data_IF_468154788510
#
_entry.id   IF_468154788510
#
_cell.length_a   1.000
_cell.length_b   1.000
_cell.length_c   1.000
_cell.angle_alpha   90.00
_cell.angle_beta   90.00
_cell.angle_gamma   90.00
#
_symmetry.space_group_name_H-M   'P 1'
#
loop_
_entity.id
_entity.type
_entity.pdbx_description
1 polymer ?
#
# COMPACT_ATOMS: atom_id res chain seq x y z
N UNK A 1 -0.96 9.57 10.55
CA UNK A 1 -2.18 8.60 10.71
C UNK A 1 -1.54 7.01 9.86
N UNK A 2 -1.92 6.17 11.09
CA UNK A 2 -1.73 5.13 10.50
C UNK A 2 -2.30 4.29 10.52
N UNK A 3 -2.88 3.48 9.11
CA UNK A 3 -3.92 2.50 9.03
C UNK A 3 -3.28 1.41 8.55
N UNK A 4 -3.04 0.25 9.21
CA UNK A 4 -3.09 -0.99 8.89
C UNK A 4 -4.02 -1.89 8.02
N UNK A 5 -4.31 -2.08 7.04
CA UNK A 5 -5.41 -3.24 6.64
C UNK A 5 -4.87 -4.23 6.54
N UNK A 6 -5.01 -5.36 7.81
CA UNK A 6 -4.76 -6.59 7.46
C UNK A 6 -5.14 -7.36 6.30
N UNK A 7 -4.31 -7.94 5.79
CA UNK A 7 -4.67 -8.84 4.55
C UNK A 7 -4.04 -8.38 3.19
N UNK A 8 -4.16 -6.94 3.40
CA UNK A 8 -3.71 -6.44 1.98
C UNK A 8 -2.69 -5.24 2.63
N UNK A 9 -1.36 -5.19 2.47
CA UNK A 9 -0.60 -4.71 3.52
C UNK A 9 -0.13 -2.94 2.48
N UNK A 10 -0.70 -2.38 2.50
CA UNK A 10 -0.80 -1.25 2.02
C UNK A 10 0.17 -0.40 3.74
N UNK A 11 1.16 0.25 3.62
CA UNK A 11 1.74 0.76 4.92
C UNK A 11 1.91 1.75 4.27
N UNK A 12 1.09 3.18 5.39
CA UNK A 12 1.40 4.50 5.30
C UNK A 12 2.43 4.60 6.60
N UNK A 13 3.96 4.90 5.91
CA UNK A 13 5.04 5.26 7.00
C UNK A 13 5.70 6.74 6.82
N UNK A 14 5.50 6.86 7.90
CA UNK A 14 4.87 8.54 8.31
C UNK A 14 6.58 9.51 8.78
N UNK A 15 7.52 8.92 9.59
CA UNK A 15 9.03 9.77 10.03
C UNK A 15 10.06 9.55 9.89
N UNK A 16 11.06 8.60 9.28
CA UNK A 16 12.13 8.62 8.86
C UNK A 16 12.84 8.26 10.21
N UNK A 17 12.09 7.47 10.96
CA UNK A 17 12.92 7.13 12.11
C UNK A 17 13.92 6.02 11.63
N UNK A 18 15.22 5.89 12.25
CA UNK A 18 16.37 5.03 12.14
C UNK A 18 15.48 3.50 12.48
N UNK A 19 14.64 3.37 13.07
CA UNK A 19 13.48 1.77 12.90
C UNK A 19 13.07 2.03 11.06
N UNK A 20 12.67 3.19 10.98
CA UNK A 20 11.76 2.98 9.42
C UNK A 20 13.11 2.63 8.52
N UNK A 21 13.80 3.03 8.75
CA UNK A 21 14.96 3.13 7.72
C UNK A 21 15.42 1.43 8.08
N UNK A 22 15.65 1.03 8.94
CA UNK A 22 16.40 -0.16 9.40
C UNK A 22 15.28 -1.41 8.61
N UNK A 23 13.31 -1.31 8.81
CA UNK A 23 12.68 -1.93 8.21
C UNK A 23 12.66 -1.82 6.64
N UNK A 24 13.08 -1.28 6.25
CA UNK A 24 12.89 -1.03 4.39
C UNK A 24 13.92 -1.37 4.03
N UNK A 25 15.19 -1.23 4.21
CA UNK A 25 16.62 -1.89 4.28
C UNK A 25 16.57 -3.89 4.39
N UNK A 26 15.86 -3.93 5.33
CA UNK A 26 15.57 -5.38 5.48
C UNK A 26 14.69 -6.24 4.27
N UNK A 27 13.63 -5.10 4.43
CA UNK A 27 12.83 -5.69 3.28
C UNK A 27 12.39 -5.07 1.89
N UNK A 28 13.59 -4.24 1.12
CA UNK A 28 13.77 -3.62 0.25
C UNK A 28 13.72 -4.27 -0.97
N UNK A 29 13.29 -5.57 -1.24
CA UNK A 29 13.49 -6.35 -2.27
C UNK A 29 11.77 -7.09 -2.19
N UNK A 30 11.39 -6.67 -0.92
CA UNK A 30 10.06 -7.26 -0.94
C UNK A 30 8.51 -6.12 -0.66
N UNK A 31 9.39 -4.83 -0.33
CA UNK A 31 8.04 -3.68 -0.29
C UNK A 31 8.99 -2.96 -1.17
N UNK A 32 7.66 -2.09 -1.76
CA UNK A 32 8.21 -1.54 -2.87
C UNK A 32 7.62 0.62 -2.48
N UNK A 33 8.36 1.20 -3.07
CA UNK A 33 7.93 2.76 -2.52
C UNK A 33 7.64 2.85 -3.85
N UNK A 34 6.26 3.03 -3.32
CA UNK A 34 5.00 3.79 -4.79
C UNK A 34 5.13 5.09 -5.43
N UNK A 35 6.02 6.27 -4.50
CA UNK A 35 6.41 6.91 -5.34
C UNK A 35 7.52 7.17 -6.10
N UNK A 36 8.46 6.33 -5.88
CA UNK A 36 9.32 5.77 -6.24
C UNK A 36 9.38 5.39 -7.65
N UNK A 37 8.31 4.42 -7.95
CA UNK A 37 7.56 3.68 -8.91
C UNK A 37 7.06 4.17 -9.61
N UNK A 38 6.76 5.67 -9.68
CA UNK A 38 6.02 6.31 -10.47
C UNK A 38 6.76 7.82 -11.23
N UNK A 39 7.09 8.42 -10.05
CA UNK A 39 8.49 9.72 -10.33
C UNK A 39 9.26 9.37 -10.24
N UNK A 40 10.46 10.45 -11.26
CA UNK A 40 11.66 10.55 -10.74
C UNK A 40 11.61 11.82 -9.95
N UNK A 41 12.77 11.14 -9.01
CA UNK A 41 13.22 11.62 -7.80
C UNK A 41 13.72 13.14 -7.99
N UNK A 42 14.70 13.22 -9.37
CA UNK A 42 15.63 14.29 -9.42
C UNK A 42 14.42 15.06 -9.46
N UNK A 43 13.43 14.94 -10.28
CA UNK A 43 12.26 16.12 -10.45
C UNK A 43 11.31 16.06 -9.75
N UNK A 44 10.84 15.26 -9.33
CA UNK A 44 9.37 14.93 -8.25
C UNK A 44 10.08 13.98 -7.30
N UNK A 45 10.99 15.03 -6.02
CA UNK A 45 11.10 14.17 -4.92
C UNK A 45 10.29 13.55 -3.98
N UNK A 46 9.56 14.71 -4.17
CA UNK A 46 8.35 14.08 -2.86
C UNK A 46 8.25 13.94 -1.48
N UNK A 47 8.54 15.20 -1.22
CA UNK A 47 8.80 15.71 -0.31
C UNK A 47 7.32 16.17 0.64
N UNK A 48 6.60 15.35 1.21
CA UNK A 48 5.86 15.78 2.27
C UNK A 48 6.03 16.63 3.21
N UNK A 49 6.99 16.90 3.61
CA UNK A 49 8.14 17.93 4.80
C UNK A 49 8.93 18.56 3.86
N UNK A 50 9.00 19.79 3.59
CA UNK A 50 9.61 20.67 2.76
C UNK A 50 9.84 22.11 3.70
N UNK A 51 10.55 22.51 4.35
CA UNK A 51 10.67 23.38 5.03
C UNK A 51 11.07 24.96 4.30
N UNK A 52 11.50 24.62 2.60
CA UNK A 52 11.61 25.45 1.86
C UNK A 52 10.48 26.04 1.02
N UNK A 53 9.46 25.72 0.77
CA UNK A 53 8.29 25.96 0.38
C UNK A 53 7.03 26.23 1.44
N UNK A 54 7.23 25.25 2.19
CA UNK A 54 5.89 25.21 3.81
C UNK A 54 6.64 26.27 4.82
N UNK A 55 5.79 26.79 4.86
CA UNK A 55 5.98 27.92 6.52
C UNK A 55 5.85 27.07 7.41
N UNK A 56 4.74 26.40 7.61
CA UNK A 56 4.55 25.74 9.04
C UNK A 56 5.87 24.96 9.12
N UNK A 57 5.94 24.10 8.17
CA UNK A 57 7.47 22.96 8.18
C UNK A 57 8.52 23.68 8.69
N UNK A 58 8.86 25.33 7.68
CA UNK A 58 9.85 25.96 7.92
C UNK A 58 9.63 26.35 9.73
N UNK A 59 9.06 26.75 10.18
CA UNK A 59 8.69 27.13 11.87
C UNK A 59 8.70 25.95 12.62
N UNK A 60 8.58 24.56 12.48
CA UNK A 60 8.57 23.57 13.33
C UNK A 60 9.42 22.79 13.18
N UNK A 61 10.00 23.40 12.25
CA UNK A 61 11.57 22.19 11.83
C UNK A 61 12.39 22.83 12.44
N UNK A 62 13.34 22.25 13.43
CA UNK A 62 14.99 22.17 13.80
C UNK A 62 15.65 22.24 13.04
N UNK A 63 15.93 21.31 11.95
CA UNK A 63 16.73 21.19 10.78
C UNK A 63 17.07 21.47 9.81
N UNK A 64 16.06 22.55 9.22
CA UNK A 64 15.63 23.04 8.29
C UNK A 64 15.75 21.80 6.25
N UNK A 65 15.83 20.64 6.79
CA UNK A 65 16.11 19.92 6.03
C UNK A 65 14.76 18.57 5.21
N UNK A 66 15.05 19.46 4.14
CA UNK A 66 13.79 18.85 3.12
C UNK A 66 13.59 17.29 2.98
N UNK A 67 12.45 16.26 3.62
CA UNK A 67 12.20 15.37 3.60
C UNK A 67 11.02 14.63 3.35
N UNK A 68 10.94 13.52 2.41
CA UNK A 68 9.60 12.57 2.33
C UNK A 68 9.85 11.63 3.27
N UNK A 69 8.77 12.06 4.22
CA UNK A 69 8.48 12.26 5.94
C UNK A 69 7.28 10.43 5.29
N UNK A 70 6.20 11.32 4.88
CA UNK A 70 5.25 10.11 4.76
C UNK A 70 4.88 9.57 3.26
N UNK A 71 5.07 8.19 2.91
CA UNK A 71 4.98 7.05 2.07
C UNK A 71 4.09 6.08 1.87
N UNK A 72 3.58 6.21 0.67
CA UNK A 72 2.58 4.58 0.56
C UNK A 72 4.06 3.55 -0.18
N UNK A 73 4.30 2.13 1.16
CA UNK A 73 4.72 1.42 0.99
C UNK A 73 3.79 -0.01 0.57
N UNK A 74 4.28 -0.68 -0.19
CA UNK A 74 3.51 -1.98 -0.82
C UNK A 74 4.27 -2.85 -0.35
N UNK A 75 4.15 -4.03 0.29
CA UNK A 75 4.26 -5.33 0.13
C UNK A 75 3.76 -6.33 -0.58
N UNK A 76 4.43 -6.86 -2.09
CA UNK A 76 4.03 -7.59 -2.70
C UNK A 76 3.55 -9.20 -2.74
N UNK A 77 2.75 -9.89 -2.31
CA UNK A 77 2.56 -11.27 -1.99
C UNK A 77 2.46 -11.69 -3.22
N UNK A 78 3.11 -12.85 -3.40
CA UNK A 78 2.93 -13.54 -4.83
C UNK A 78 1.88 -13.53 -5.80
N UNK A 79 0.37 -13.51 -4.62
CA UNK A 79 -0.82 -13.97 -5.85
C UNK A 79 -1.66 -12.32 -6.12
N UNK A 80 -1.13 -11.15 -5.75
CA UNK A 80 -1.38 -10.05 -5.99
C UNK A 80 -0.30 -9.19 -6.27
N UNK A 81 -1.17 -8.62 -8.06
CA UNK A 81 -0.95 -7.56 -8.46
C UNK A 81 -1.76 -6.01 -8.17
N UNK A 82 -1.05 -5.49 -8.47
CA UNK A 82 -1.11 -3.97 -8.32
C UNK A 82 -1.41 -3.08 -9.82
N UNK A 83 -2.67 -1.89 -9.96
CA UNK A 83 -1.82 -0.88 -10.55
C UNK A 83 -2.66 0.36 -9.74
N UNK A 84 -1.50 1.73 -9.86
CA UNK A 84 -1.66 2.98 -9.44
C UNK A 84 -2.37 3.14 -10.58
N UNK A 85 -3.77 3.68 -10.07
CA UNK A 85 -4.63 4.57 -11.01
C UNK A 85 -4.28 6.10 -10.69
N UNK A 86 -3.59 6.64 -9.30
CA UNK A 86 -3.25 8.19 -8.77
C UNK A 86 -2.66 8.12 -7.87
N UNK A 87 -1.51 8.70 -7.66
CA UNK A 87 -0.80 9.44 -6.43
C UNK A 87 -0.31 10.77 -6.81
N UNK A 88 -0.92 11.48 -5.46
CA UNK A 88 -0.02 12.75 -5.55
C UNK A 88 -0.16 13.66 -4.36
N UNK A 89 -0.07 14.52 -4.30
CA UNK A 89 0.16 15.36 -3.01
C UNK A 89 -0.56 16.64 -3.10
N UNK A 90 -0.99 16.29 -1.45
CA UNK A 90 -2.79 17.69 -1.80
C UNK A 90 -2.48 18.04 0.36
N UNK A 91 -3.03 19.13 -0.02
CA UNK A 91 -3.14 20.31 1.33
C UNK A 91 -1.76 21.11 0.73
N UNK A 92 -1.57 21.44 -0.33
CA UNK A 92 -0.45 22.17 -1.26
C UNK A 92 -0.86 23.55 -0.73
N UNK A 93 -2.44 23.97 -1.00
CA UNK A 93 -2.73 24.93 -0.69
C UNK A 93 -2.24 26.07 0.79
N UNK A 94 -2.50 27.18 0.08
CA UNK A 94 -2.10 28.15 1.37
C UNK A 94 -3.24 29.09 1.57
N UNK A 95 -3.66 29.20 2.61
CA UNK A 95 -4.45 29.98 3.51
C UNK A 95 -4.12 31.49 3.67
N UNK A 96 -4.71 32.63 2.81
CA UNK A 96 -4.34 34.35 3.42
C UNK A 96 -4.79 33.90 4.98
N UNK A 97 -3.66 34.74 5.63
CA UNK A 97 -3.58 35.31 7.30
C UNK A 97 -3.93 36.10 6.68
N UNK A 98 -4.82 37.05 7.84
CA UNK A 98 -6.25 38.01 7.94
C UNK A 98 -5.18 38.79 8.41
N UNK A 99 -4.62 39.77 7.98
CA UNK A 99 -3.55 40.83 8.34
C UNK A 99 -4.48 41.95 9.42
N UNK A 100 -4.45 41.55 10.75
CA UNK A 100 -4.90 42.30 11.55
C UNK A 100 -4.05 43.38 12.19
N UNK A 101 -3.23 44.00 10.77
CA UNK A 101 -2.44 44.99 10.91
C UNK A 101 -2.45 45.57 9.52
N UNK A 102 -2.33 47.24 8.56
CA UNK A 102 -2.81 47.54 7.67
C UNK A 102 -1.84 47.50 7.12
N UNK A 103 -0.12 46.47 7.12
CA UNK A 103 0.44 46.45 6.22
C UNK A 103 -0.16 45.14 5.25
N UNK A 104 0.34 45.72 3.76
CA UNK A 104 0.04 44.87 2.57
C UNK A 104 0.93 43.45 2.54
N UNK A 105 1.07 42.35 3.55
CA UNK A 105 1.95 41.59 3.17
C UNK A 105 0.51 40.21 2.76
N UNK A 106 0.67 39.82 1.58
CA UNK A 106 -0.06 39.01 1.11
C UNK A 106 0.20 37.48 1.60
N UNK A 107 0.47 37.46 3.30
CA UNK A 107 1.14 36.18 3.75
C UNK A 107 -0.02 35.33 3.62
N UNK A 108 0.50 34.20 3.50
CA UNK A 108 -0.29 32.33 2.69
C UNK A 108 0.40 31.79 3.48
N UNK A 109 -0.32 30.96 4.57
CA UNK A 109 0.37 30.09 5.47
C UNK A 109 -0.38 28.14 5.02
N UNK A 110 0.47 27.38 4.80
CA UNK A 110 -0.09 25.94 4.90
C UNK A 110 -0.84 25.79 5.58
N UNK A 111 -1.73 24.67 5.89
CA UNK A 111 -2.66 23.83 6.32
C UNK A 111 -2.39 22.79 7.82
N UNK A 112 -0.95 22.80 7.07
CA UNK A 112 -0.12 21.80 8.29
C UNK A 112 1.44 22.22 7.61
N UNK A 113 2.66 21.83 8.61
CA UNK A 113 4.06 21.43 8.24
C UNK A 113 3.86 20.00 7.41
N UNK A 114 3.29 19.33 7.05
CA UNK A 114 3.46 17.90 6.42
C UNK A 114 1.78 18.37 5.29
N UNK A 115 2.54 18.06 3.45
CA UNK A 115 1.88 17.68 2.87
C UNK A 115 1.26 16.13 2.57
N UNK A 116 -0.38 15.95 2.79
CA UNK A 116 -0.88 15.00 2.57
C UNK A 116 -0.33 14.30 1.15
N UNK A 117 -0.29 12.73 0.98
CA UNK A 117 -0.45 11.76 0.27
C UNK A 117 -1.73 11.48 -0.53
N UNK A 118 -2.32 11.66 -1.46
CA UNK A 118 -3.49 10.56 -1.82
C UNK A 118 -3.21 9.41 -2.67
N UNK A 119 -3.92 8.50 -2.64
CA UNK A 119 -3.53 7.10 -3.53
C UNK A 119 -4.56 6.70 -4.01
N UNK A 120 -5.05 6.51 -5.21
CA UNK A 120 -5.95 5.72 -5.58
C UNK A 120 -5.26 4.07 -6.66
N UNK A 121 -5.25 3.15 -5.90
CA UNK A 121 -4.49 1.93 -6.10
C UNK A 121 -5.72 0.87 -6.53
N UNK A 122 -5.76 -0.10 -7.21
CA UNK A 122 -6.45 -1.21 -7.37
C UNK A 122 -6.12 -2.32 -7.58
N UNK A 123 -6.32 -3.13 -6.71
CA UNK A 123 -5.66 -4.61 -6.64
C UNK A 123 -6.44 -5.75 -7.27
N UNK A 124 -5.29 -6.63 -8.17
CA UNK A 124 -6.13 -7.67 -8.90
C UNK A 124 -5.33 -9.02 -8.11
N UNK A 125 -6.02 -9.76 -7.92
CA UNK A 125 -5.77 -11.31 -7.41
C UNK A 125 -5.39 -11.87 -8.95
N UNK A 126 -4.41 -12.06 -9.15
CA UNK A 126 -3.18 -13.49 -10.06
C UNK A 126 -4.39 -14.81 -9.80
N UNK A 127 -4.83 -14.74 -11.36
CA UNK A 127 -5.66 -16.18 -11.53
C UNK A 127 -5.36 -17.09 -11.02
N UNK A 128 -6.00 -17.98 -10.01
CA UNK A 128 -5.92 -19.17 -9.74
C UNK A 128 -4.44 -19.85 -9.41
N UNK A 129 -3.49 -19.93 -9.00
CA UNK A 129 -2.29 -20.93 -9.15
C UNK A 129 -2.47 -22.14 -9.13
N UNK A 130 -1.82 -23.51 -9.82
CA UNK A 130 -1.79 -24.80 -9.52
C UNK A 130 -1.27 -25.21 -8.15
N UNK A 131 -1.42 -24.41 -7.37
CA UNK A 131 -1.13 -24.45 -5.84
C UNK A 131 -2.22 -24.21 -4.71
N UNK A 132 -3.21 -24.34 -5.51
CA UNK A 132 -4.81 -24.02 -5.32
C UNK A 132 -5.80 -24.45 -5.28
N UNK A 133 -6.74 -25.79 -5.36
CA UNK A 133 -7.48 -25.85 -5.89
C UNK A 133 -8.90 -25.61 -5.05
N UNK A 134 -10.28 -25.81 -6.34
CA UNK A 134 -11.42 -25.35 -5.72
C UNK A 134 -12.17 -26.52 -5.85
N UNK A 135 -12.94 -27.14 -4.85
CA UNK A 135 -13.21 -28.55 -4.96
C UNK A 135 -14.81 -28.38 -4.58
N UNK A 136 -15.88 -29.16 -5.50
CA UNK A 136 -16.99 -29.60 -4.35
C UNK A 136 -17.04 -30.91 -3.77
N UNK A 137 -17.06 -31.00 -2.42
CA UNK A 137 -17.20 -31.99 -1.71
C UNK A 137 -18.96 -32.77 -1.63
N UNK A 138 -19.12 -34.10 -2.33
CA UNK A 138 -20.13 -34.29 -2.68
C UNK A 138 -20.77 -34.32 -1.01
N UNK A 139 -21.92 -34.27 -0.66
CA UNK A 139 -22.33 -34.68 0.99
C UNK A 139 -22.59 -36.25 1.30
N UNK A 140 -21.79 -36.57 2.82
CA UNK A 140 -21.39 -38.03 3.25
C UNK A 140 -22.39 -38.94 2.48
N UNK A 141 -23.25 -38.55 2.35
CA UNK A 141 -24.60 -39.84 2.35
C UNK A 141 -24.07 -40.45 0.67
N UNK A 142 -23.79 -39.35 -0.38
CA UNK A 142 -23.42 -39.78 -1.38
C UNK A 142 -21.72 -40.69 -1.75
N UNK A 143 -20.95 -40.90 -0.84
CA UNK A 143 -19.25 -41.00 -0.41
C UNK A 143 -19.60 -42.56 -0.89
N UNK A 144 -20.35 -43.29 -0.63
CA UNK A 144 -20.20 -44.82 -1.20
C UNK A 144 -20.43 -45.17 -2.04
N UNK A 145 -21.49 -44.37 -2.96
CA UNK A 145 -21.50 -44.29 -4.23
C UNK A 145 -20.28 -43.61 -4.74
N UNK A 146 -19.58 -42.76 -5.11
CA UNK A 146 -18.42 -42.48 -5.54
C UNK A 146 -16.91 -43.15 -5.16
N UNK A 147 -17.02 -43.35 -4.23
CA UNK A 147 -16.06 -44.45 -3.55
C UNK A 147 -16.37 -45.85 -4.45
N UNK A 148 -17.21 -46.20 -4.76
CA UNK A 148 -17.29 -47.68 -5.45
C UNK A 148 -16.72 -46.85 -6.57
N UNK A 149 -17.11 -46.06 -7.14
CA UNK A 149 -16.07 -46.37 -8.63
C UNK A 149 -14.61 -45.41 -8.42
N UNK A 150 -14.41 -44.84 -7.59
CA UNK A 150 -13.17 -44.06 -7.24
C UNK A 150 -11.83 -45.21 -7.04
N UNK A 151 -12.49 -46.03 -6.62
CA UNK A 151 -11.66 -47.45 -6.03
C UNK A 151 -11.05 -48.16 -7.35
N UNK A 152 -12.04 -48.11 -8.61
CA UNK A 152 -10.89 -48.43 -9.76
C UNK A 152 -10.81 -47.74 -10.94
N UNK A 153 -10.95 -46.69 -10.38
CA UNK A 153 -10.82 -45.60 -12.00
C UNK A 153 -9.23 -43.97 -10.83
N UNK A 154 -9.45 -43.96 -9.84
CA UNK A 154 -8.81 -42.52 -9.25
C UNK A 154 -7.94 -43.62 -8.07
N UNK A 155 -6.21 -43.06 -8.67
CA UNK A 155 -5.06 -43.41 -8.32
C UNK A 155 -4.88 -42.91 -7.07
N UNK A 156 -5.63 -41.69 -6.40
CA UNK A 156 -5.65 -40.75 -5.63
C UNK A 156 -6.69 -41.44 -4.85
N UNK A 157 -7.73 -42.54 -4.20
CA UNK A 157 -8.55 -43.04 -4.14
C UNK A 157 -8.01 -42.74 -2.10
N UNK A 158 -7.05 -43.47 -2.09
CA UNK A 158 -6.44 -43.37 -0.38
C UNK A 158 -5.82 -42.04 -0.21
N UNK A 159 -5.84 -41.26 -0.57
CA UNK A 159 -5.37 -39.94 -0.25
C UNK A 159 -6.59 -38.71 -0.10
N UNK A 160 -7.60 -38.55 -0.82
CA UNK A 160 -8.22 -37.61 -0.78
C UNK A 160 -9.68 -37.65 -0.42
N UNK A 161 -10.54 -37.42 -0.05
CA UNK A 161 -12.19 -37.87 -0.17
C UNK A 161 -12.44 -37.22 -1.51
N UNK A 162 -14.19 -38.42 -1.66
CA UNK A 162 -14.61 -37.83 -3.12
C UNK A 162 -14.50 -36.33 -3.25
N UNK A 163 -14.39 -35.87 -3.96
CA UNK A 163 -14.31 -34.08 -4.60
C UNK A 163 -13.93 -34.59 -5.98
N UNK A 164 -14.80 -33.01 -6.40
CA UNK A 164 -14.64 -32.80 -7.88
C UNK A 164 -13.96 -31.65 -8.25
N UNK A 165 -12.94 -31.53 -8.99
CA UNK A 165 -12.20 -30.27 -9.15
C UNK A 165 -12.40 -29.55 -9.61
N UNK A 166 -12.55 -28.53 -9.32
CA UNK A 166 -13.24 -27.32 -10.35
C UNK A 166 -12.27 -26.35 -10.68
N UNK A 167 -11.76 -26.35 -11.95
CA UNK A 167 -10.58 -25.82 -12.70
C UNK A 167 -10.87 -24.43 -12.28
#
# INVERSE_FOLDING_TARGET
>A
CKQIISGKSVLNFGDCHVKEENLLATYKDEIHDLWKDIYDLDENPGFTFDPSTNICARITSESQINRRLDRYLIHTLDNLSYSTEHLSMTGIETIPIDSFNNDNNNQRINQSDHYALQLIINFRTRSISHRSALVILPTINQWSIINSYRQEYDPSFNRWPPHINLL
#
